data_IF_921490346071
#
_entry.id   IF_921490346071
#
_cell.length_a   1.000
_cell.length_b   1.000
_cell.length_c   1.000
_cell.angle_alpha   90.00
_cell.angle_beta   90.00
_cell.angle_gamma   90.00
#
_symmetry.space_group_name_H-M   'P 1'
#
loop_
_entity.id
_entity.type
_entity.pdbx_description
1 polymer ?
2 water ?
#
# COMPACT_ATOMS: atom_id res chain seq x y z
N UNK A 10 -25.42 27.89 -19.64
CA UNK A 10 -24.68 26.59 -19.70
C UNK A 10 -23.16 26.78 -19.67
N UNK A 11 -22.50 25.98 -18.85
CA UNK A 11 -21.06 26.07 -18.69
C UNK A 11 -20.36 25.71 -19.96
N UNK A 12 -19.28 26.42 -20.26
CA UNK A 12 -18.39 25.98 -21.33
C UNK A 12 -17.11 25.37 -20.74
N UNK A 13 -17.16 25.00 -19.46
CA UNK A 13 -15.98 24.43 -18.81
C UNK A 13 -16.07 22.92 -18.70
N UNK A 14 -16.85 22.30 -19.60
CA UNK A 14 -17.03 20.84 -19.63
C UNK A 14 -15.70 20.09 -19.61
N UNK A 15 -15.62 19.11 -18.71
CA UNK A 15 -14.46 18.25 -18.52
C UNK A 15 -14.50 17.18 -19.64
N UNK A 16 -13.49 17.16 -20.53
CA UNK A 16 -13.50 16.15 -21.61
C UNK A 16 -13.19 14.73 -21.12
N UNK A 24 -12.45 17.19 -10.85
CA UNK A 24 -12.50 16.90 -12.30
C UNK A 24 -12.90 15.46 -12.78
N UNK A 25 -12.25 14.39 -12.31
CA UNK A 25 -12.72 13.04 -12.71
C UNK A 25 -12.21 11.84 -11.89
N UNK A 26 -12.94 10.74 -12.00
CA UNK A 26 -12.65 9.52 -11.25
C UNK A 26 -12.16 8.42 -12.21
N UNK A 27 -11.50 7.39 -11.69
CA UNK A 27 -10.92 6.36 -12.55
C UNK A 27 -11.88 5.20 -12.67
N UNK A 28 -12.12 4.75 -13.90
CA UNK A 28 -12.95 3.56 -14.16
C UNK A 28 -12.19 2.66 -15.07
N UNK A 29 -11.86 1.47 -14.58
CA UNK A 29 -11.02 0.56 -15.36
C UNK A 29 -10.50 -0.53 -14.47
N UNK A 30 -9.47 -1.20 -14.95
CA UNK A 30 -8.90 -2.34 -14.25
C UNK A 30 -7.59 -1.95 -13.61
N UNK A 31 -7.39 -2.42 -12.38
CA UNK A 31 -6.20 -2.15 -11.60
C UNK A 31 -5.43 -3.46 -11.38
N UNK A 32 -4.12 -3.47 -11.68
CA UNK A 32 -3.23 -4.57 -11.24
C UNK A 32 -2.08 -4.03 -10.44
N UNK A 33 -1.94 -4.47 -9.19
CA UNK A 33 -0.91 -3.95 -8.29
C UNK A 33 0.01 -5.10 -7.92
N UNK A 34 1.31 -4.90 -8.14
CA UNK A 34 2.30 -5.87 -7.68
C UNK A 34 3.19 -5.17 -6.65
N UNK A 35 3.43 -5.89 -5.54
CA UNK A 35 4.19 -5.37 -4.41
C UNK A 35 5.51 -6.12 -4.41
N UNK A 36 6.60 -5.37 -4.47
CA UNK A 36 7.93 -5.97 -4.48
C UNK A 36 8.47 -6.04 -3.06
N UNK A 37 9.54 -5.29 -2.81
CA UNK A 37 10.19 -5.21 -1.51
C UNK A 37 9.70 -3.98 -0.78
N UNK A 38 9.68 -4.09 0.55
CA UNK A 38 9.55 -2.90 1.38
C UNK A 38 10.81 -2.78 2.22
N UNK A 39 11.17 -1.55 2.57
CA UNK A 39 12.37 -1.32 3.36
C UNK A 39 12.09 -0.22 4.37
N UNK A 40 12.89 -0.23 5.44
CA UNK A 40 12.88 0.90 6.41
C UNK A 40 11.63 0.92 7.27
N UNK A 41 10.95 -0.23 7.42
CA UNK A 41 9.77 -0.25 8.31
C UNK A 41 10.20 -0.04 9.75
N UNK A 42 9.36 0.67 10.50
CA UNK A 42 9.66 1.01 11.89
C UNK A 42 8.48 0.64 12.82
N UNK A 43 8.71 -0.24 13.83
CA UNK A 43 7.64 -0.50 14.82
C UNK A 43 7.23 0.80 15.49
N UNK A 44 5.93 0.94 15.77
CA UNK A 44 5.46 2.10 16.51
C UNK A 44 5.81 1.92 17.99
N UNK A 45 5.73 3.02 18.74
CA UNK A 45 5.87 2.93 20.19
C UNK A 45 4.86 1.93 20.76
N UNK A 46 3.63 1.91 20.20
CA UNK A 46 2.61 0.96 20.71
C UNK A 46 3.15 -0.48 20.58
N UNK A 47 3.64 -0.81 19.39
CA UNK A 47 4.17 -2.15 19.18
C UNK A 47 5.34 -2.43 20.10
N UNK A 48 6.21 -1.44 20.30
CA UNK A 48 7.41 -1.66 21.11
C UNK A 48 7.08 -2.00 22.57
N UNK A 49 5.95 -1.48 23.04
CA UNK A 49 5.54 -1.66 24.45
C UNK A 49 4.67 -2.90 24.63
N UNK A 50 4.25 -3.51 23.53
CA UNK A 50 3.34 -4.67 23.62
C UNK A 50 4.04 -5.85 22.97
N UNK A 51 3.63 -6.19 21.74
CA UNK A 51 4.12 -7.39 21.07
C UNK A 51 5.65 -7.43 20.96
N UNK A 52 6.28 -6.28 20.77
CA UNK A 52 7.77 -6.26 20.63
C UNK A 52 8.50 -5.77 21.87
N UNK A 53 7.86 -5.96 23.03
CA UNK A 53 8.46 -5.64 24.33
C UNK A 53 9.34 -6.78 24.83
N UNK A 54 10.63 -6.46 25.04
CA UNK A 54 11.60 -7.39 25.64
C UNK A 54 11.62 -8.78 24.97
N UNK A 55 11.71 -8.78 23.65
CA UNK A 55 11.78 -10.03 22.91
C UNK A 55 13.20 -10.42 22.42
N UNK A 56 14.19 -9.55 22.61
CA UNK A 56 15.54 -9.77 22.05
C UNK A 56 15.72 -9.19 20.64
N UNK A 57 14.66 -8.61 20.11
CA UNK A 57 14.66 -7.97 18.78
C UNK A 57 13.44 -7.01 18.68
N UNK A 58 13.46 -6.13 17.69
CA UNK A 58 12.31 -5.27 17.34
C UNK A 58 12.10 -5.40 15.83
N UNK A 59 11.93 -6.65 15.39
CA UNK A 59 11.64 -6.93 13.98
C UNK A 59 10.14 -7.22 13.92
N UNK A 60 9.46 -6.57 12.98
CA UNK A 60 8.04 -6.75 12.72
C UNK A 60 7.67 -8.12 12.14
N UNK A 61 6.38 -8.46 12.15
CA UNK A 61 5.85 -9.55 11.31
C UNK A 61 4.86 -8.85 10.34
N UNK A 62 5.39 -8.21 9.29
CA UNK A 62 4.59 -7.30 8.49
C UNK A 62 3.78 -7.92 7.36
N UNK A 63 2.57 -7.38 7.18
CA UNK A 63 1.87 -7.66 5.92
C UNK A 63 1.32 -6.33 5.42
N UNK A 64 0.89 -6.30 4.16
CA UNK A 64 0.28 -5.09 3.59
C UNK A 64 -1.13 -5.38 3.08
N UNK A 65 -2.06 -4.44 3.31
CA UNK A 65 -3.35 -4.45 2.66
C UNK A 65 -3.36 -3.48 1.49
N UNK A 66 -4.17 -3.83 0.50
CA UNK A 66 -4.33 -3.00 -0.67
C UNK A 66 -5.83 -2.66 -0.69
N UNK A 67 -6.12 -1.36 -0.66
CA UNK A 67 -7.54 -0.89 -0.71
C UNK A 67 -7.76 0.13 -1.83
N UNK A 68 -8.98 0.16 -2.34
CA UNK A 68 -9.42 1.14 -3.35
C UNK A 68 -10.53 1.93 -2.69
N UNK A 69 -10.25 3.20 -2.38
CA UNK A 69 -11.20 4.04 -1.63
C UNK A 69 -11.82 3.27 -0.45
N UNK A 70 -10.97 2.79 0.43
CA UNK A 70 -11.44 2.18 1.72
C UNK A 70 -12.15 0.82 1.57
N UNK A 71 -12.17 0.25 0.37
CA UNK A 71 -12.66 -1.11 0.21
C UNK A 71 -11.42 -1.99 -0.03
N UNK A 72 -11.19 -2.98 0.83
CA UNK A 72 -9.99 -3.83 0.71
C UNK A 72 -10.10 -4.73 -0.51
N UNK A 73 -9.05 -4.78 -1.31
CA UNK A 73 -9.06 -5.60 -2.49
C UNK A 73 -7.98 -6.69 -2.43
N UNK A 74 -7.09 -6.58 -1.46
CA UNK A 74 -6.03 -7.59 -1.31
C UNK A 74 -5.27 -7.48 0.01
N UNK A 75 -4.57 -8.56 0.36
CA UNK A 75 -3.76 -8.64 1.57
C UNK A 75 -2.63 -9.55 1.25
N UNK A 76 -1.41 -9.07 1.51
CA UNK A 76 -0.23 -9.95 1.32
C UNK A 76 -0.18 -11.00 2.42
N UNK A 77 0.65 -12.02 2.22
CA UNK A 77 1.01 -12.95 3.31
C UNK A 77 1.78 -12.13 4.37
N UNK A 78 1.92 -12.70 5.57
CA UNK A 78 2.70 -12.06 6.62
C UNK A 78 4.10 -12.64 6.57
N UNK A 79 5.11 -11.76 6.55
CA UNK A 79 6.50 -12.22 6.64
C UNK A 79 6.91 -12.24 8.10
N UNK A 80 7.86 -13.10 8.48
CA UNK A 80 8.21 -13.24 9.89
C UNK A 80 9.51 -12.47 10.16
N UNK A 81 9.48 -11.65 11.22
CA UNK A 81 10.72 -11.10 11.79
C UNK A 81 11.58 -10.42 10.74
N UNK A 82 11.01 -9.39 10.13
CA UNK A 82 11.71 -8.55 9.18
C UNK A 82 11.12 -7.16 9.11
N UNK A 83 12.01 -6.18 9.02
CA UNK A 83 11.60 -4.79 8.78
C UNK A 83 11.85 -4.42 7.32
N UNK A 84 12.17 -5.43 6.50
CA UNK A 84 12.42 -5.24 5.06
C UNK A 84 11.88 -6.44 4.30
N UNK A 85 10.55 -6.67 4.40
CA UNK A 85 9.92 -7.86 3.76
C UNK A 85 9.99 -7.78 2.26
N UNK A 86 10.17 -8.94 1.62
CA UNK A 86 10.04 -9.07 0.20
C UNK A 86 8.77 -9.86 -0.10
N UNK A 87 7.84 -9.24 -0.82
CA UNK A 87 6.57 -9.93 -1.13
C UNK A 87 6.50 -10.57 -2.52
N UNK A 88 6.70 -9.77 -3.58
CA UNK A 88 6.44 -10.23 -4.96
C UNK A 88 5.05 -10.87 -5.05
N UNK A 89 4.04 -10.14 -4.56
CA UNK A 89 2.65 -10.62 -4.55
C UNK A 89 1.78 -9.64 -5.34
N UNK A 90 0.70 -10.16 -5.93
CA UNK A 90 -0.01 -9.41 -7.00
C UNK A 90 -1.50 -9.45 -6.75
N UNK A 91 -2.16 -8.31 -7.02
CA UNK A 91 -3.58 -8.15 -6.66
C UNK A 91 -4.25 -7.46 -7.82
N UNK A 92 -5.52 -7.73 -8.06
CA UNK A 92 -6.18 -7.01 -9.15
C UNK A 92 -7.63 -6.66 -8.75
N UNK A 93 -8.19 -5.66 -9.39
CA UNK A 93 -9.57 -5.26 -9.11
C UNK A 93 -10.14 -4.44 -10.24
N UNK A 94 -11.43 -4.61 -10.47
CA UNK A 94 -12.18 -3.69 -11.30
C UNK A 94 -12.42 -2.46 -10.46
N UNK A 95 -12.19 -1.28 -11.01
CA UNK A 95 -12.40 -0.07 -10.22
C UNK A 95 -13.50 0.75 -10.86
N UNK A 96 -14.43 1.25 -10.04
CA UNK A 96 -15.47 2.17 -10.53
C UNK A 96 -15.49 3.42 -9.66
N UNK A 97 -15.51 4.59 -10.31
CA UNK A 97 -15.42 5.89 -9.66
C UNK A 97 -14.28 6.00 -8.63
N UNK A 98 -13.10 5.53 -9.02
CA UNK A 98 -11.96 5.33 -8.12
C UNK A 98 -11.26 6.65 -7.89
N UNK A 99 -10.91 6.90 -6.63
CA UNK A 99 -10.26 8.14 -6.26
C UNK A 99 -8.82 7.78 -5.94
N UNK A 100 -8.64 6.86 -5.01
CA UNK A 100 -7.26 6.48 -4.68
C UNK A 100 -7.05 5.03 -4.27
N UNK A 101 -5.79 4.63 -4.28
CA UNK A 101 -5.34 3.30 -3.88
C UNK A 101 -4.58 3.49 -2.57
N UNK A 102 -4.88 2.69 -1.56
CA UNK A 102 -4.16 2.83 -0.28
C UNK A 102 -3.38 1.57 -0.03
N UNK A 103 -2.09 1.74 0.31
CA UNK A 103 -1.27 0.59 0.71
C UNK A 103 -1.01 0.79 2.19
N UNK A 104 -1.34 -0.20 3.01
CA UNK A 104 -1.12 -0.05 4.43
C UNK A 104 -0.38 -1.24 5.04
N UNK A 105 0.64 -0.95 5.85
CA UNK A 105 1.48 -1.98 6.46
C UNK A 105 1.03 -2.18 7.90
N UNK A 106 0.79 -3.45 8.27
CA UNK A 106 0.43 -3.81 9.65
C UNK A 106 1.45 -4.84 10.21
N UNK A 107 1.55 -4.87 11.53
CA UNK A 107 2.30 -5.89 12.25
C UNK A 107 1.31 -6.95 12.78
N UNK A 108 1.51 -8.21 12.37
CA UNK A 108 0.64 -9.29 12.85
C UNK A 108 0.99 -9.65 14.30
N UNK A 109 0.02 -9.42 15.18
CA UNK A 109 0.19 -9.76 16.59
C UNK A 109 -0.23 -11.20 16.88
N UNK A 110 0.24 -11.79 18.02
CA UNK A 110 -0.18 -13.19 18.28
C UNK A 110 -1.72 -13.34 18.46
N UNK A 111 -2.35 -12.34 19.07
CA UNK A 111 -3.79 -12.38 19.40
C UNK A 111 -4.34 -10.98 19.33
N UNK A 112 -5.62 -10.86 18.98
CA UNK A 112 -6.29 -9.57 18.94
C UNK A 112 -5.97 -8.81 17.65
N UNK A 113 -6.30 -7.53 17.63
CA UNK A 113 -6.06 -6.78 16.40
C UNK A 113 -4.58 -6.62 16.14
N UNK A 114 -4.25 -6.55 14.86
CA UNK A 114 -2.92 -6.21 14.38
C UNK A 114 -2.62 -4.75 14.66
N UNK A 115 -1.34 -4.37 14.54
CA UNK A 115 -0.94 -2.97 14.77
C UNK A 115 -0.60 -2.24 13.50
N UNK A 116 -1.12 -1.01 13.37
CA UNK A 116 -0.72 -0.15 12.25
C UNK A 116 0.77 0.11 12.27
N UNK A 117 1.39 0.10 11.08
CA UNK A 117 2.83 0.46 10.94
C UNK A 117 3.02 1.74 10.12
N UNK A 118 2.51 1.74 8.88
CA UNK A 118 2.71 2.88 7.98
C UNK A 118 1.76 2.73 6.79
N UNK A 119 1.53 3.80 6.04
CA UNK A 119 0.69 3.69 4.85
C UNK A 119 1.12 4.65 3.74
N UNK A 120 0.53 4.50 2.56
CA UNK A 120 0.81 5.38 1.40
C UNK A 120 -0.49 5.44 0.64
N UNK A 121 -0.95 6.66 0.27
CA UNK A 121 -2.17 6.79 -0.53
C UNK A 121 -1.73 7.36 -1.84
N UNK A 122 -2.13 6.68 -2.90
CA UNK A 122 -1.80 7.06 -4.27
C UNK A 122 -3.06 7.43 -4.99
N UNK A 123 -3.18 8.69 -5.40
CA UNK A 123 -4.32 9.10 -6.22
C UNK A 123 -4.23 8.45 -7.61
N UNK A 124 -5.35 7.92 -8.13
CA UNK A 124 -5.30 7.35 -9.52
C UNK A 124 -4.93 8.42 -10.52
N UNK A 125 -5.42 9.65 -10.30
CA UNK A 125 -5.03 10.70 -11.27
C UNK A 125 -3.51 11.01 -11.25
N UNK A 126 -2.86 10.90 -10.08
CA UNK A 126 -1.39 11.13 -9.97
C UNK A 126 -0.70 9.99 -10.73
N UNK A 127 -1.20 8.75 -10.57
CA UNK A 127 -0.63 7.64 -11.34
C UNK A 127 -0.78 7.89 -12.85
N UNK A 128 -1.97 8.24 -13.30
CA UNK A 128 -2.20 8.46 -14.73
C UNK A 128 -1.32 9.60 -15.26
N UNK A 129 -1.21 10.66 -14.47
CA UNK A 129 -0.39 11.80 -14.90
C UNK A 129 1.11 11.45 -15.01
N UNK A 130 1.53 10.54 -14.16
CA UNK A 130 2.94 10.14 -14.11
C UNK A 130 3.27 9.28 -15.31
N UNK A 131 2.38 8.33 -15.66
CA UNK A 131 2.78 7.31 -16.61
C UNK A 131 2.63 7.77 -18.06
N UNK A 132 1.79 8.79 -18.29
CA UNK A 132 1.69 9.39 -19.65
C UNK A 132 1.23 8.37 -20.68
N UNK A 133 2.08 8.12 -21.69
CA UNK A 133 1.74 7.20 -22.78
C UNK A 133 1.71 5.74 -22.33
N UNK A 134 2.31 5.48 -21.18
CA UNK A 134 2.36 4.16 -20.59
C UNK A 134 1.16 3.92 -19.64
N UNK A 135 0.74 2.65 -19.51
CA UNK A 135 -0.27 2.29 -18.50
C UNK A 135 0.33 1.82 -17.18
N UNK A 136 1.64 1.64 -17.14
CA UNK A 136 2.32 1.04 -15.98
C UNK A 136 3.22 2.02 -15.26
N UNK A 137 3.06 2.12 -13.94
CA UNK A 137 3.98 2.87 -13.08
C UNK A 137 4.87 1.84 -12.35
N UNK A 138 6.19 2.04 -12.27
CA UNK A 138 7.02 1.17 -11.44
C UNK A 138 7.88 2.08 -10.62
N UNK A 139 7.96 1.82 -9.33
CA UNK A 139 8.88 2.67 -8.55
C UNK A 139 8.64 2.54 -7.07
N UNK A 140 9.53 3.18 -6.31
CA UNK A 140 9.41 3.20 -4.84
C UNK A 140 8.39 4.27 -4.51
N UNK A 141 7.48 3.97 -3.58
CA UNK A 141 6.58 4.99 -3.02
C UNK A 141 6.84 5.10 -1.52
N UNK A 142 6.76 6.32 -0.99
CA UNK A 142 7.08 6.53 0.41
C UNK A 142 5.95 6.09 1.31
N UNK A 143 6.28 5.40 2.42
CA UNK A 143 5.31 5.11 3.48
C UNK A 143 5.41 6.17 4.57
N UNK A 144 4.27 6.52 5.15
CA UNK A 144 4.22 7.50 6.25
C UNK A 144 3.89 6.72 7.51
N UNK A 145 4.64 6.95 8.60
CA UNK A 145 5.66 8.03 8.77
C UNK A 145 7.06 7.72 8.21
N UNK A 146 7.36 6.45 7.94
CA UNK A 146 8.74 5.99 7.63
C UNK A 146 8.65 4.78 6.73
N UNK A 147 9.64 4.62 5.85
CA UNK A 147 9.72 3.42 5.00
C UNK A 147 9.38 3.70 3.54
N UNK A 148 9.60 2.69 2.69
CA UNK A 148 9.23 2.79 1.28
C UNK A 148 8.86 1.41 0.78
N UNK A 149 8.04 1.38 -0.26
CA UNK A 149 7.71 0.09 -0.85
C UNK A 149 7.78 0.18 -2.37
N UNK A 150 8.29 -0.86 -3.01
CA UNK A 150 8.42 -0.85 -4.46
C UNK A 150 7.17 -1.46 -5.06
N UNK A 151 6.55 -0.75 -6.01
CA UNK A 151 5.29 -1.22 -6.57
C UNK A 151 5.32 -1.16 -8.06
N UNK A 152 4.53 -2.03 -8.69
CA UNK A 152 4.30 -1.93 -10.14
C UNK A 152 2.78 -1.91 -10.27
N UNK A 153 2.27 -0.81 -10.81
CA UNK A 153 0.82 -0.60 -10.83
C UNK A 153 0.39 -0.32 -12.27
N UNK A 154 -0.58 -1.09 -12.76
CA UNK A 154 -1.05 -0.92 -14.14
C UNK A 154 -2.51 -0.51 -14.08
N UNK A 155 -2.85 0.54 -14.80
CA UNK A 155 -4.22 1.04 -14.88
C UNK A 155 -4.63 0.94 -16.34
N UNK A 156 -5.70 0.18 -16.61
CA UNK A 156 -6.16 0.01 -17.98
C UNK A 156 -7.62 0.39 -18.16
#
# INVERSE_FOLDING_TARGET
MGSSHHHHHHSSGLVPRGSMSSGTMKFNGYLRVRIGEAVGLQPTRWSLRHSLFKKGHQLLDPYLTVSVDQVRVGQTSTKQKTNKPTYNEEFCANVTDGGHLELAVFHETPLGYDHFVANCTLQFQELLRTTGASDTFEGWVDLEPEGKVFVVITLTG
#
